data_IF_998517191196
#
_entry.id   IF_998517191196
#
_cell.length_a   1.000
_cell.length_b   1.000
_cell.length_c   1.000
_cell.angle_alpha   90.00
_cell.angle_beta   90.00
_cell.angle_gamma   90.00
#
_symmetry.space_group_name_H-M   'P 1'
#
loop_
_entity.id
_entity.type
_entity.pdbx_description
1 polymer ?
#
# COMPACT_ATOMS: atom_id res chain seq x y z
N UNK A 1 -48.73 31.43 -44.83
CA UNK A 1 -48.15 32.86 -44.85
C UNK A 1 -47.11 33.29 -43.92
N UNK A 2 -45.69 33.24 -44.65
CA UNK A 2 -45.26 33.18 -45.25
C UNK A 2 -43.72 33.22 -45.55
N UNK A 3 -42.53 32.63 -46.17
CA UNK A 3 -41.46 32.93 -46.80
C UNK A 3 -40.25 33.22 -45.96
N UNK A 4 -39.05 32.15 -45.96
CA UNK A 4 -37.88 32.54 -45.93
C UNK A 4 -37.36 32.88 -47.61
N UNK A 5 -36.18 33.94 -47.65
CA UNK A 5 -35.20 33.52 -48.47
C UNK A 5 -34.05 34.05 -48.28
N UNK A 6 -32.48 33.26 -48.62
CA UNK A 6 -31.67 33.92 -48.59
C UNK A 6 -31.31 34.79 -49.44
N UNK A 7 -30.34 35.74 -49.46
CA UNK A 7 -29.10 35.94 -50.03
C UNK A 7 -28.09 36.35 -48.65
N UNK A 8 -26.64 36.24 -49.39
CA UNK A 8 -25.75 37.01 -48.83
C UNK A 8 -24.92 38.22 -50.03
N UNK A 9 -24.55 39.49 -49.40
CA UNK A 9 -23.34 39.73 -50.16
C UNK A 9 -22.27 40.93 -48.76
N UNK A 10 -21.23 40.79 -49.76
CA UNK A 10 -19.80 41.17 -48.65
C UNK A 10 -20.09 43.10 -48.11
N UNK A 11 -19.18 43.12 -47.31
CA UNK A 11 -18.10 44.20 -47.04
C UNK A 11 -17.44 44.31 -45.62
N UNK A 12 -16.15 43.66 -45.77
CA UNK A 12 -15.37 44.34 -45.74
C UNK A 12 -15.07 45.68 -44.81
N UNK A 13 -14.35 45.54 -43.93
CA UNK A 13 -13.35 46.92 -43.54
C UNK A 13 -12.12 46.13 -42.73
N UNK A 14 -10.74 46.62 -43.41
CA UNK A 14 -9.69 45.98 -42.99
C UNK A 14 -8.91 46.70 -41.63
N UNK A 15 -8.42 45.41 -41.08
CA UNK A 15 -7.55 45.91 -39.72
C UNK A 15 -6.28 45.40 -40.06
N UNK A 16 -5.47 46.03 -40.58
CA UNK A 16 -3.68 45.71 -41.23
C UNK A 16 -2.99 46.12 -39.76
N UNK A 17 -2.46 45.07 -39.46
CA UNK A 17 -1.10 45.10 -38.76
C UNK A 17 -0.61 44.03 -38.63
N UNK A 18 0.78 44.08 -39.39
CA UNK A 18 2.29 43.62 -39.32
C UNK A 18 2.35 42.05 -38.79
N UNK A 19 3.15 41.14 -39.23
CA UNK A 19 3.60 40.04 -38.90
C UNK A 19 5.14 40.73 -39.27
N UNK A 20 6.19 40.17 -38.69
CA UNK A 20 7.37 40.27 -39.48
C UNK A 20 7.76 38.62 -39.21
N UNK A 21 8.52 38.19 -40.33
CA UNK A 21 9.16 36.83 -40.99
C UNK A 21 9.37 36.27 -40.24
N UNK A 22 9.82 35.09 -40.22
CA UNK A 22 10.91 34.56 -39.50
C UNK A 22 12.22 34.44 -40.93
N UNK A 23 13.40 34.92 -40.08
CA UNK A 23 14.67 34.80 -40.81
C UNK A 23 15.95 33.45 -39.36
N UNK A 24 15.79 32.28 -40.06
CA UNK A 24 16.85 31.48 -39.32
C UNK A 24 18.24 31.68 -39.19
N UNK A 25 19.01 32.48 -38.07
CA UNK A 25 20.80 32.25 -37.99
C UNK A 25 21.02 31.43 -36.53
N UNK A 26 21.67 29.97 -37.72
CA UNK A 26 22.70 29.44 -36.52
C UNK A 26 22.79 30.10 -35.70
N UNK A 27 22.99 29.51 -33.98
CA UNK A 27 24.26 29.60 -33.22
C UNK A 27 23.84 29.05 -32.40
N UNK A 28 24.87 27.96 -31.62
CA UNK A 28 24.37 27.09 -30.83
C UNK A 28 24.58 28.01 -28.83
N UNK A 29 25.07 27.39 -28.04
CA UNK A 29 25.16 28.09 -26.83
C UNK A 29 26.54 28.67 -27.31
N UNK A 30 26.34 29.87 -27.37
CA UNK A 30 27.60 31.38 -26.95
C UNK A 30 28.24 31.34 -25.27
N UNK A 31 29.19 30.99 -25.29
CA UNK A 31 29.60 31.15 -23.90
C UNK A 31 29.41 32.37 -23.19
N UNK A 32 28.76 32.82 -22.02
CA UNK A 32 29.24 33.93 -21.74
C UNK A 32 30.31 34.38 -21.06
N UNK A 33 30.80 34.97 -21.59
CA UNK A 33 32.41 35.10 -20.64
C UNK A 33 32.22 35.50 -19.50
N UNK A 34 33.29 34.93 -19.34
CA UNK A 34 33.59 35.19 -17.76
C UNK A 34 33.59 36.81 -17.23
N UNK A 35 33.01 37.16 -16.68
CA UNK A 35 33.34 38.39 -15.77
C UNK A 35 34.02 38.19 -14.66
N UNK A 36 35.52 37.73 -14.34
CA UNK A 36 36.47 38.26 -13.27
C UNK A 36 35.81 39.36 -12.44
N UNK A 37 35.28 39.18 -11.41
CA UNK A 37 35.29 40.32 -10.07
C UNK A 37 36.42 40.40 -9.67
N UNK A 38 36.51 40.92 -9.20
CA UNK A 38 38.12 41.38 -8.03
C UNK A 38 38.04 41.18 -7.02
N UNK A 39 38.88 40.56 -6.56
CA UNK A 39 38.26 39.68 -4.69
C UNK A 39 38.02 40.89 -3.94
N UNK A 40 36.59 40.85 -3.60
CA UNK A 40 36.31 41.96 -2.13
C UNK A 40 36.79 40.93 -0.98
N UNK A 41 37.92 41.72 -0.50
CA UNK A 41 38.05 41.44 0.59
C UNK A 41 36.68 41.51 1.50
N UNK A 42 36.33 40.05 2.34
CA UNK A 42 35.40 40.60 2.74
C UNK A 42 35.53 41.14 4.18
N UNK A 43 35.05 41.85 5.14
CA UNK A 43 35.48 42.86 6.01
C UNK A 43 34.96 41.78 7.47
N UNK A 44 35.43 41.36 8.52
CA UNK A 44 35.14 40.37 9.50
C UNK A 44 33.94 41.25 10.44
N UNK A 45 33.13 40.80 10.43
CA UNK A 45 31.73 41.37 11.08
C UNK A 45 30.83 39.70 11.41
N UNK A 46 31.46 39.71 12.80
CA UNK A 46 31.11 38.93 13.77
C UNK A 46 32.56 39.35 15.00
N UNK A 47 31.90 39.46 16.27
CA UNK A 47 33.06 39.30 17.22
C UNK A 47 32.02 37.96 17.94
N UNK A 48 32.53 36.76 18.46
CA UNK A 48 32.56 35.63 18.94
C UNK A 48 32.30 36.30 20.37
N UNK A 49 30.87 35.95 20.69
CA UNK A 49 30.42 36.53 22.45
C UNK A 49 31.10 35.23 23.16
N UNK A 50 31.62 35.23 23.87
CA UNK A 50 32.18 34.23 24.93
C UNK A 50 30.61 33.12 25.55
N UNK A 51 31.04 31.92 25.21
CA UNK A 51 30.23 31.23 25.92
C UNK A 51 30.29 31.40 27.23
N UNK A 52 29.48 31.57 28.63
CA UNK A 52 29.63 32.03 29.81
C UNK A 52 30.01 30.17 30.19
N UNK A 53 30.61 29.74 31.06
CA UNK A 53 30.99 28.51 32.02
C UNK A 53 29.53 27.99 32.20
N UNK A 54 29.25 26.92 32.67
CA UNK A 54 27.87 26.39 33.53
C UNK A 54 28.66 26.80 34.79
N UNK A 55 27.29 27.31 35.12
CA UNK A 55 27.11 27.45 36.78
C UNK A 55 27.06 26.12 37.55
N UNK A 56 27.88 26.09 37.63
CA UNK A 56 27.50 24.75 38.88
C UNK A 56 26.48 24.77 40.46
N UNK A 57 25.43 24.79 40.66
CA UNK A 57 24.45 25.12 41.52
C UNK A 57 24.58 24.14 42.54
N UNK A 58 25.28 23.72 43.14
CA UNK A 58 25.59 23.05 44.39
C UNK A 58 23.72 23.25 45.13
N UNK A 59 23.23 21.97 44.46
CA UNK A 59 21.99 21.25 45.07
C UNK A 59 22.17 20.78 46.27
N UNK A 60 21.90 21.25 47.44
CA UNK A 60 21.99 20.44 48.55
C UNK A 60 20.90 19.50 48.50
N UNK A 61 20.99 17.86 47.95
CA UNK A 61 20.07 17.22 48.45
C UNK A 61 20.27 16.67 50.11
N UNK A 62 19.57 17.35 50.77
CA UNK A 62 19.05 16.45 52.34
C UNK A 62 18.44 15.37 52.20
N UNK A 63 18.95 13.92 52.35
CA UNK A 63 18.29 12.92 52.20
C UNK A 63 17.69 12.76 53.47
N UNK A 64 16.57 13.12 53.72
CA UNK A 64 16.05 12.43 54.71
C UNK A 64 15.88 11.03 55.11
N UNK A 65 16.89 10.13 55.47
CA UNK A 65 16.96 8.79 55.56
C UNK A 65 15.51 8.18 56.76
N UNK A 66 14.57 7.80 55.96
CA UNK A 66 13.46 7.02 56.97
C UNK A 66 13.90 5.21 56.23
N UNK A 67 14.11 4.35 57.21
CA UNK A 67 13.74 2.99 56.80
C UNK A 67 12.68 2.30 56.77
N UNK A 68 12.32 2.60 55.67
CA UNK A 68 11.15 1.51 55.55
C UNK A 68 11.33 0.31 55.09
N UNK A 69 11.69 -0.87 55.99
CA UNK A 69 11.51 -2.02 55.44
C UNK A 69 10.57 -2.92 55.13
N UNK A 70 10.40 -2.69 53.86
CA UNK A 70 9.44 -3.72 53.35
C UNK A 70 9.89 -4.92 52.05
N UNK A 71 9.31 -6.12 52.52
CA UNK A 71 9.86 -7.08 51.47
C UNK A 71 9.83 -6.92 49.91
N UNK A 72 10.35 -6.32 49.10
CA UNK A 72 10.56 -6.40 47.48
C UNK A 72 9.81 -7.94 47.20
N UNK A 73 8.75 -7.83 46.93
CA UNK A 73 8.80 -9.27 45.80
C UNK A 73 9.24 -8.28 44.66
N UNK A 74 10.39 -9.44 43.90
CA UNK A 74 9.79 -8.98 42.36
C UNK A 74 9.01 -9.36 41.62
N UNK A 75 8.51 -8.13 41.25
CA UNK A 75 7.07 -8.31 40.15
C UNK A 75 8.10 -8.42 38.48
N UNK A 76 7.95 -8.85 38.11
CA UNK A 76 8.30 -8.78 36.50
C UNK A 76 7.39 -8.47 35.48
N UNK A 77 7.30 -7.11 35.55
CA UNK A 77 6.57 -6.56 34.79
C UNK A 77 7.58 -6.05 33.60
N UNK A 78 7.50 -6.83 32.33
CA UNK A 78 7.52 -6.81 30.96
C UNK A 78 6.68 -5.39 30.68
N UNK A 79 7.78 -4.58 30.87
CA UNK A 79 7.30 -2.93 29.99
C UNK A 79 7.52 -3.48 28.68
N UNK A 80 6.21 -4.11 28.08
CA UNK A 80 5.76 -3.75 26.65
C UNK A 80 5.64 -2.38 26.14
N UNK A 81 6.54 -1.86 25.66
CA UNK A 81 6.76 -0.88 24.73
C UNK A 81 6.01 -0.95 23.54
N UNK A 82 5.14 -0.13 23.19
CA UNK A 82 3.88 -0.47 21.51
C UNK A 82 5.03 -0.17 20.55
N UNK A 83 5.60 -1.15 19.78
CA UNK A 83 6.46 -1.37 18.87
C UNK A 83 6.00 -0.38 18.08
N UNK A 84 6.72 0.53 17.17
CA UNK A 84 6.03 1.51 16.52
C UNK A 84 6.17 0.71 15.36
N UNK A 85 5.12 0.62 14.31
CA UNK A 85 4.77 0.27 12.76
C UNK A 85 6.10 0.43 11.91
N UNK A 86 6.00 -0.63 11.34
CA UNK A 86 7.30 -0.54 10.18
C UNK A 86 7.69 0.60 10.04
N UNK A 87 9.01 0.96 10.00
CA UNK A 87 9.40 2.30 9.05
C UNK A 87 9.94 2.09 7.85
N UNK A 88 9.82 2.89 6.64
CA UNK A 88 10.32 2.29 5.10
C UNK A 88 12.08 2.78 5.48
N UNK A 89 12.40 3.29 6.56
CA UNK A 89 13.97 3.52 6.56
C UNK A 89 14.35 2.03 6.49
N UNK A 90 15.44 1.99 6.38
CA UNK A 90 16.43 0.83 6.03
C UNK A 90 17.33 0.32 7.37
N UNK A 91 16.67 -0.52 8.07
CA UNK A 91 17.80 -0.77 9.68
C UNK A 91 19.04 -1.26 8.87
N UNK A 92 19.78 -0.40 8.81
CA UNK A 92 21.43 -0.75 8.78
C UNK A 92 21.99 -1.65 9.62
N UNK A 93 21.53 -2.88 8.99
CA UNK A 93 22.05 -4.50 9.75
C UNK A 93 23.17 -4.66 8.86
N UNK A 94 24.91 -4.63 9.58
CA UNK A 94 26.00 -5.13 8.79
C UNK A 94 25.58 -6.70 8.47
N UNK A 95 25.32 -6.68 6.73
CA UNK A 95 25.04 -8.39 6.39
C UNK A 95 26.67 -8.70 6.24
N UNK A 96 27.10 -9.30 6.31
CA UNK A 96 28.20 -9.93 5.87
C UNK A 96 27.92 -11.24 4.85
N UNK A 97 27.86 -10.99 3.83
CA UNK A 97 27.21 -11.63 2.87
C UNK A 97 28.49 -13.05 2.52
N UNK A 98 28.33 -13.99 2.78
CA UNK A 98 28.91 -15.64 2.40
C UNK A 98 28.72 -15.38 1.07
N UNK A 99 29.48 -15.53 0.22
CA UNK A 99 29.82 -16.20 -1.57
C UNK A 99 30.14 -17.44 -1.48
N UNK A 100 29.17 -18.05 -1.49
CA UNK A 100 28.92 -19.51 -2.38
C UNK A 100 28.06 -19.23 -3.63
N UNK A 101 28.64 -19.46 -5.07
CA UNK A 101 28.09 -19.51 -5.92
C UNK A 101 27.52 -21.37 -6.36
N UNK A 102 26.61 -21.42 -6.63
CA UNK A 102 25.37 -22.81 -6.55
C UNK A 102 26.21 -23.56 -8.17
N UNK A 103 26.70 -24.06 -7.91
CA UNK A 103 27.32 -25.21 -9.49
C UNK A 103 25.51 -26.18 -9.24
N UNK A 104 25.05 -25.67 -10.92
CA UNK A 104 24.08 -25.79 -11.45
C UNK A 104 24.35 -27.73 -11.78
N UNK A 105 23.71 -28.53 -10.99
CA UNK A 105 23.70 -29.89 -11.87
C UNK A 105 22.54 -30.10 -12.93
N UNK A 106 22.62 -30.88 -14.07
CA UNK A 106 21.92 -30.95 -14.82
C UNK A 106 20.73 -32.27 -14.40
N UNK A 107 19.81 -32.12 -14.31
CA UNK A 107 18.63 -33.24 -13.86
C UNK A 107 18.49 -33.91 -14.82
N UNK A 108 18.27 -35.68 -14.89
CA UNK A 108 18.16 -36.48 -16.12
C UNK A 108 16.73 -35.98 -16.49
N UNK A 109 16.36 -36.79 -17.68
CA UNK A 109 15.27 -36.72 -18.50
C UNK A 109 14.00 -37.61 -17.51
N UNK A 110 12.97 -36.82 -17.22
CA UNK A 110 12.09 -37.74 -16.24
C UNK A 110 10.95 -38.17 -17.61
N UNK A 111 10.40 -39.57 -17.86
CA UNK A 111 9.48 -40.61 -18.80
C UNK A 111 8.69 -40.00 -18.75
N UNK A 112 8.38 -39.99 -20.40
CA UNK A 112 7.03 -39.71 -20.97
C UNK A 112 6.15 -40.80 -20.75
N UNK A 113 5.05 -40.47 -19.55
CA UNK A 113 4.04 -41.63 -19.58
C UNK A 113 3.15 -41.60 -20.83
N UNK A 114 3.42 -42.38 -21.16
CA UNK A 114 2.13 -42.97 -22.41
C UNK A 114 0.67 -43.30 -22.37
N UNK A 115 0.01 -42.14 -22.01
CA UNK A 115 -1.80 -42.74 -22.24
C UNK A 115 -1.96 -43.49 -23.37
N UNK A 116 -2.31 -44.88 -22.73
CA UNK A 116 -3.13 -45.97 -24.02
C UNK A 116 -4.73 -45.70 -23.88
N UNK A 117 -5.55 -45.20 -24.67
CA UNK A 117 -6.87 -45.00 -24.87
C UNK A 117 -7.24 -46.53 -25.30
N UNK A 118 -7.86 -47.32 -24.69
CA UNK A 118 -8.29 -48.91 -24.80
C UNK A 118 -10.20 -47.93 -25.39
N UNK A 119 -9.68 -47.91 -26.97
CA UNK A 119 -11.34 -47.89 -27.43
C UNK A 119 -11.94 -49.34 -27.39
N UNK A 120 -12.72 -49.33 -26.62
CA UNK A 120 -14.03 -50.50 -26.38
C UNK A 120 -14.91 -49.99 -27.28
N UNK A 121 -14.90 -50.69 -28.68
CA UNK A 121 -16.42 -50.65 -29.61
C UNK A 121 -17.41 -51.50 -28.73
N UNK A 122 -18.28 -50.91 -29.11
CA UNK A 122 -19.74 -51.57 -28.26
C UNK A 122 -20.22 -52.25 -29.20
N UNK A 123 -20.98 -53.64 -28.10
CA UNK A 123 -21.01 -54.25 -29.48
C UNK A 123 -22.72 -54.29 -29.53
N UNK A 124 -23.04 -54.15 -30.56
CA UNK A 124 -24.74 -53.81 -30.85
C UNK A 124 -24.82 -55.61 -30.90
N UNK A 125 -25.88 -55.94 -29.62
CA UNK A 125 -26.66 -56.65 -29.52
C UNK A 125 -28.08 -56.14 -29.89
N UNK A 126 -29.19 -56.69 -30.33
CA UNK A 126 -30.30 -56.59 -30.74
C UNK A 126 -31.36 -56.92 -29.55
N UNK A 127 -31.84 -55.71 -28.39
CA UNK A 127 -33.07 -56.20 -27.93
C UNK A 127 -33.30 -55.49 -26.66
N UNK A 128 -34.20 -54.34 -26.69
CA UNK A 128 -34.67 -54.13 -25.66
C UNK A 128 -34.60 -53.44 -24.60
N UNK A 129 -35.44 -51.94 -24.15
CA UNK A 129 -35.00 -51.10 -23.02
C UNK A 129 -33.92 -50.11 -22.95
N UNK A 130 -34.60 -48.43 -23.75
CA UNK A 130 -33.56 -47.54 -23.49
C UNK A 130 -33.08 -47.24 -21.40
N UNK A 131 -32.30 -47.12 -21.19
CA UNK A 131 -32.26 -46.79 -19.81
C UNK A 131 -32.13 -45.22 -19.96
N UNK A 132 -33.26 -44.17 -19.44
CA UNK A 132 -32.91 -43.57 -19.26
C UNK A 132 -31.58 -42.94 -18.52
N UNK A 133 -30.96 -41.51 -19.36
CA UNK A 133 -29.94 -41.43 -18.74
C UNK A 133 -29.76 -41.28 -17.36
N UNK A 134 -29.24 -41.99 -16.29
CA UNK A 134 -28.93 -41.02 -15.11
C UNK A 134 -27.77 -39.98 -15.27
N UNK A 135 -28.97 -38.68 -14.78
CA UNK A 135 -28.20 -37.54 -14.75
C UNK A 135 -26.87 -37.28 -14.62
N UNK A 136 -26.01 -37.20 -15.70
CA UNK A 136 -24.73 -36.78 -15.35
C UNK A 136 -24.35 -35.73 -14.54
N UNK A 137 -23.74 -35.89 -12.74
CA UNK A 137 -23.52 -35.33 -12.11
C UNK A 137 -22.29 -35.30 -12.66
N UNK A 138 -22.45 -33.73 -13.54
CA UNK A 138 -20.93 -33.17 -13.89
C UNK A 138 -20.79 -32.81 -12.18
N UNK A 139 -19.54 -33.54 -11.41
CA UNK A 139 -18.70 -33.31 -10.96
C UNK A 139 -18.24 -32.19 -11.25
N UNK A 140 -17.96 -30.85 -10.71
CA UNK A 140 -17.47 -29.47 -11.59
C UNK A 140 -16.07 -29.76 -11.48
N UNK A 141 -15.02 -30.20 -12.76
CA UNK A 141 -14.01 -30.82 -12.68
C UNK A 141 -13.17 -29.76 -11.15
N UNK A 142 -12.72 -30.55 -10.18
CA UNK A 142 -12.23 -29.64 -9.27
C UNK A 142 -10.78 -29.36 -9.98
N UNK A 143 -10.87 -27.81 -10.02
CA UNK A 143 -9.57 -26.92 -10.80
C UNK A 143 -8.27 -27.65 -9.92
N UNK A 144 -7.09 -28.43 -10.54
CA UNK A 144 -6.20 -29.01 -9.78
C UNK A 144 -5.18 -27.90 -9.73
N UNK A 145 -6.00 -26.61 -8.42
CA UNK A 145 -4.88 -26.17 -8.38
C UNK A 145 -3.05 -26.57 -7.62
N UNK A 146 -2.23 -26.26 -8.08
CA UNK A 146 -0.91 -26.32 -7.79
C UNK A 146 -0.62 -25.76 -6.42
N UNK A 147 -0.96 -24.65 -6.10
CA UNK A 147 -0.63 -23.61 -4.87
C UNK A 147 -1.65 -23.44 -4.19
N UNK A 148 -1.68 -23.89 -3.09
CA UNK A 148 -2.73 -23.62 -1.54
C UNK A 148 -2.94 -22.38 -1.56
N UNK A 149 -4.28 -22.25 -0.85
CA UNK A 149 -4.15 -21.23 -0.21
C UNK A 149 -3.98 -21.01 1.27
N UNK A 150 -3.19 -19.45 1.53
CA UNK A 150 -2.96 -19.37 2.92
C UNK A 150 -4.05 -19.64 3.81
N UNK A 151 -5.40 -19.92 3.58
CA UNK A 151 -6.04 -20.37 4.84
C UNK A 151 -7.07 -22.00 4.49
N UNK A 152 -7.67 -21.91 5.39
CA UNK A 152 -8.46 -23.08 5.04
C UNK A 152 -10.05 -22.89 5.57
N UNK A 153 -10.24 -21.69 5.83
CA UNK A 153 -11.45 -22.00 6.66
C UNK A 153 -13.05 -21.79 5.27
N UNK A 154 -12.65 -21.63 4.13
CA UNK A 154 -12.99 -21.64 2.85
C UNK A 154 -12.46 -21.91 1.65
N UNK A 155 -13.26 -22.90 1.00
CA UNK A 155 -12.53 -23.02 -0.92
C UNK A 155 -13.09 -22.15 -1.71
N UNK A 156 -12.53 -21.21 -1.86
CA UNK A 156 -12.35 -20.73 -3.24
C UNK A 156 -12.55 -21.55 -4.61
N UNK A 157 -13.82 -20.55 -5.16
CA UNK A 157 -13.56 -22.08 -6.75
C UNK A 157 -12.13 -21.69 -7.59
N UNK A 158 -11.72 -20.68 -7.37
CA UNK A 158 -10.46 -20.04 -8.21
C UNK A 158 -8.86 -20.82 -7.54
N UNK A 159 -8.50 -20.97 -8.16
CA UNK A 159 -7.03 -21.24 -8.13
C UNK A 159 -6.18 -20.01 -7.21
N UNK A 160 -5.39 -20.10 -6.37
CA UNK A 160 -4.42 -19.47 -6.27
C UNK A 160 -2.89 -19.07 -7.24
N UNK A 161 -3.04 -17.81 -7.50
CA UNK A 161 -1.88 -17.79 -8.48
C UNK A 161 -0.34 -17.93 -8.28
N UNK A 162 -0.22 -17.13 -7.01
CA UNK A 162 1.07 -16.74 -6.38
C UNK A 162 1.27 -17.60 -4.77
N UNK A 163 2.61 -17.98 -4.26
CA UNK A 163 2.26 -18.33 -2.84
C UNK A 163 1.74 -16.98 -1.84
N UNK A 164 1.88 -17.15 -0.86
CA UNK A 164 1.33 -15.91 -0.16
C UNK A 164 2.61 -14.95 0.12
N UNK A 165 2.06 -13.67 -0.29
CA UNK A 165 3.28 -12.36 0.07
C UNK A 165 3.31 -12.54 1.44
N UNK A 166 4.00 -12.69 2.02
CA UNK A 166 4.29 -12.09 3.53
C UNK A 166 4.86 -11.00 3.61
N UNK A 167 4.52 -10.12 4.91
CA UNK A 167 5.42 -9.08 5.02
C UNK A 167 5.49 -8.35 6.56
N UNK A 168 5.93 -7.43 6.42
CA UNK A 168 5.04 -6.28 7.70
C UNK A 168 3.83 -5.89 6.99
N UNK A 169 2.69 -5.17 7.71
CA UNK A 169 1.93 -4.81 7.92
C UNK A 169 1.38 -3.77 8.91
N UNK A 170 0.34 -2.64 8.62
CA UNK A 170 -0.09 -1.95 9.60
C UNK A 170 -1.55 -2.04 9.54
N UNK A 171 -2.54 -1.62 10.40
CA UNK A 171 -3.79 -2.11 10.23
C UNK A 171 -4.82 -0.86 10.99
N UNK A 172 -5.28 0.02 10.65
CA UNK A 172 -5.71 1.48 11.32
C UNK A 172 -7.43 1.38 10.97
N UNK A 173 -8.07 1.21 11.97
CA UNK A 173 -9.66 1.07 12.22
C UNK A 173 -10.35 2.67 12.07
N UNK A 174 -11.43 2.30 11.20
CA UNK A 174 -12.03 4.35 10.93
C UNK A 174 -13.55 4.20 11.22
N UNK A 175 -14.17 5.19 11.43
CA UNK A 175 -15.93 4.96 11.64
C UNK A 175 -16.44 4.37 10.79
N UNK A 176 -15.96 4.19 9.73
CA UNK A 176 -16.95 3.95 8.58
C UNK A 176 -15.86 3.52 7.37
N UNK A 177 -14.81 2.69 7.89
CA UNK A 177 -14.15 1.44 7.70
C UNK A 177 -12.47 1.56 7.76
N UNK A 178 -11.30 0.56 7.41
CA UNK A 178 -10.78 0.62 7.61
C UNK A 178 -9.51 0.50 6.61
N UNK A 179 -8.25 0.83 7.37
CA UNK A 179 -7.19 0.48 6.11
C UNK A 179 -5.85 0.07 6.71
N UNK A 180 -5.20 -0.68 5.56
CA UNK A 180 -4.18 -1.78 5.61
C UNK A 180 -3.31 -1.87 5.39
N UNK A 181 -1.82 -1.44 5.04
CA UNK A 181 -0.81 -1.31 4.61
C UNK A 181 0.07 -2.08 4.83
N UNK A 182 0.73 -2.85 3.48
CA UNK A 182 1.26 -4.07 2.93
C UNK A 182 3.05 -3.27 2.68
N UNK A 183 3.79 -3.84 3.04
CA UNK A 183 5.04 -3.19 3.28
C UNK A 183 5.73 -3.64 2.09
N UNK A 184 5.59 -5.13 1.13
CA UNK A 184 5.94 -5.66 0.34
C UNK A 184 5.28 -5.19 -1.06
N UNK A 185 4.25 -4.30 -1.48
CA UNK A 185 4.00 -4.15 -2.53
C UNK A 185 4.30 -2.57 -2.38
N UNK A 186 4.31 -2.00 -0.56
CA UNK A 186 4.44 -0.25 -0.60
C UNK A 186 2.80 0.29 -0.54
N UNK A 187 1.78 -0.42 -0.81
CA UNK A 187 0.22 -0.54 -0.84
C UNK A 187 -0.59 -0.23 0.42
N UNK A 188 -1.48 0.91 0.27
CA UNK A 188 -2.00 1.01 1.34
C UNK A 188 -3.46 0.29 0.93
N UNK A 189 -4.59 -0.33 1.37
CA UNK A 189 -5.88 -0.77 0.95
C UNK A 189 -6.62 -0.16 1.94
N UNK A 190 -7.72 0.31 1.36
CA UNK A 190 -8.58 0.93 1.92
C UNK A 190 -9.93 0.24 1.52
N UNK A 191 -10.68 0.10 2.67
CA UNK A 191 -11.97 -0.66 3.13
C UNK A 191 -13.04 0.44 3.55
N UNK A 192 -14.37 0.37 2.90
CA UNK A 192 -15.31 1.38 3.05
C UNK A 192 -16.42 0.04 3.66
N UNK A 193 -16.80 0.65 4.66
CA UNK A 193 -17.87 0.23 5.08
C UNK A 193 -19.88 0.32 4.30
N UNK A 194 -19.73 1.45 3.79
CA UNK A 194 -20.85 2.18 3.23
C UNK A 194 -21.11 0.92 2.07
N UNK A 195 -22.53 0.58 1.35
CA UNK A 195 -22.72 -0.32 0.61
C UNK A 195 -22.12 0.40 -0.94
N UNK A 196 -22.22 1.35 -1.34
CA UNK A 196 -21.87 2.32 -2.57
C UNK A 196 -20.60 1.95 -2.87
N UNK A 197 -20.32 1.41 -4.14
CA UNK A 197 -19.58 1.73 -4.71
C UNK A 197 -18.38 2.27 -4.98
N UNK A 198 -16.85 3.24 -4.81
CA UNK A 198 -16.44 1.85 -5.06
C UNK A 198 -16.09 1.30 -2.75
N UNK A 199 -16.21 -0.12 -2.72
CA UNK A 199 -15.83 -0.87 -1.31
C UNK A 199 -14.97 -0.60 -0.83
N UNK A 200 -14.08 -0.49 -1.87
CA UNK A 200 -12.50 -0.64 -1.61
C UNK A 200 -11.77 -0.12 -2.62
N UNK A 201 -10.13 0.24 -2.01
CA UNK A 201 -9.62 0.50 -3.21
C UNK A 201 -7.86 0.73 -2.35
N UNK A 202 -6.95 0.84 -3.71
CA UNK A 202 -5.83 0.40 -3.15
C UNK A 202 -4.97 1.48 -3.54
N UNK A 203 -4.23 2.42 -2.95
CA UNK A 203 -3.04 3.94 -3.22
C UNK A 203 -2.07 2.94 -2.60
N UNK A 204 -1.21 3.84 -3.11
CA UNK A 204 0.73 3.80 -3.24
C UNK A 204 0.83 4.42 -2.23
N UNK A 205 1.67 3.99 -0.67
CA UNK A 205 2.39 4.43 0.32
C UNK A 205 2.90 5.85 -0.38
N UNK A 206 2.59 7.07 -0.56
CA UNK A 206 3.18 7.94 -0.55
C UNK A 206 4.18 8.63 0.51
N UNK A 207 4.14 8.52 1.90
CA UNK A 207 4.99 8.35 3.28
C UNK A 207 6.05 8.28 2.94
N UNK A 208 7.19 8.98 3.55
CA UNK A 208 8.64 8.74 3.94
C UNK A 208 8.90 9.08 5.52
N UNK A 209 10.11 8.62 5.84
CA UNK A 209 10.31 9.14 7.38
C UNK A 209 11.34 10.06 7.01
N UNK A 210 10.71 10.91 8.81
CA UNK A 210 11.20 12.86 8.18
C UNK A 210 9.98 13.18 7.68
N UNK A 211 8.64 13.23 6.96
CA UNK A 211 7.31 13.72 6.25
C UNK A 211 6.63 14.14 7.89
N UNK A 212 6.05 14.80 8.01
CA UNK A 212 5.45 15.29 9.27
C UNK A 212 4.11 14.12 8.86
N UNK A 213 4.17 13.43 10.58
CA UNK A 213 3.32 12.03 10.94
C UNK A 213 2.02 13.10 10.92
N UNK A 214 1.22 14.02 11.08
CA UNK A 214 0.38 14.78 11.96
C UNK A 214 0.34 16.40 11.06
N UNK A 215 -0.90 16.49 10.97
CA UNK A 215 -1.61 18.16 10.38
C UNK A 215 -2.06 18.59 11.33
N UNK A 216 -1.47 20.17 12.23
CA UNK A 216 -2.18 20.74 12.99
C UNK A 216 -3.64 21.15 12.79
N UNK A 217 -4.04 21.47 11.31
CA UNK A 217 -4.86 21.57 10.73
C UNK A 217 -6.25 20.27 11.19
N UNK A 218 -5.81 19.47 11.70
CA UNK A 218 -6.54 18.46 12.01
C UNK A 218 -6.93 18.18 13.82
N UNK A 219 -5.72 18.64 14.41
CA UNK A 219 -5.53 18.51 15.82
C UNK A 219 -6.73 18.67 16.78
N UNK A 220 -7.83 19.14 16.52
CA UNK A 220 -9.20 19.22 16.69
C UNK A 220 -10.19 18.27 16.45
N UNK A 221 -9.58 16.85 16.63
CA UNK A 221 -10.75 15.83 16.06
C UNK A 221 -11.60 15.71 17.01
N UNK A 222 -12.83 14.84 16.59
CA UNK A 222 -14.09 14.71 17.38
C UNK A 222 -13.67 14.18 18.75
N UNK A 223 -14.79 13.91 19.79
CA UNK A 223 -14.27 12.94 21.44
C UNK A 223 -13.97 11.53 20.60
N UNK A 224 -13.36 10.72 21.29
CA UNK A 224 -12.86 9.46 20.78
C UNK A 224 -12.35 9.12 19.79
N UNK A 225 -11.94 9.97 18.34
CA UNK A 225 -11.39 10.06 17.50
C UNK A 225 -10.21 10.48 17.56
N UNK A 226 -9.15 10.15 16.55
CA UNK A 226 -7.58 10.63 16.21
C UNK A 226 -7.59 11.01 14.92
N UNK A 227 -6.58 11.60 14.97
CA UNK A 227 -5.90 12.01 13.38
C UNK A 227 -5.42 10.73 13.28
N UNK A 228 -5.40 10.66 12.10
CA UNK A 228 -4.74 9.38 11.46
C UNK A 228 -3.35 9.57 11.45
N UNK A 229 -2.36 9.08 11.22
CA UNK A 229 -0.58 10.04 11.14
C UNK A 229 -0.03 8.75 9.95
N UNK A 230 1.11 9.15 9.71
CA UNK A 230 2.40 8.45 8.68
C UNK A 230 1.83 8.57 7.62
N UNK A 231 1.98 7.13 7.38
CA UNK A 231 1.29 7.21 6.12
C UNK A 231 -0.32 7.03 5.73
N UNK A 232 -1.28 6.10 6.46
CA UNK A 232 -2.31 6.53 6.55
C UNK A 232 -2.96 7.85 6.83
N UNK A 233 -2.15 8.85 7.47
CA UNK A 233 -2.60 10.31 7.67
C UNK A 233 -2.17 10.88 6.67
N UNK A 234 -1.34 10.72 5.86
CA UNK A 234 -0.70 11.24 4.60
C UNK A 234 -2.05 10.96 3.35
N UNK A 235 -2.22 9.73 3.02
CA UNK A 235 -3.33 9.22 2.47
C UNK A 235 -4.54 10.02 2.98
N UNK A 236 -5.04 10.32 4.03
CA UNK A 236 -6.15 10.83 4.68
C UNK A 236 -6.57 12.03 4.24
N UNK A 237 -5.61 12.87 4.66
CA UNK A 237 -5.25 14.48 4.53
C UNK A 237 -5.44 14.73 3.36
N UNK A 238 -4.59 14.34 2.47
CA UNK A 238 -4.58 14.94 0.73
C UNK A 238 -5.82 14.59 0.19
N UNK A 239 -6.51 13.45 0.34
CA UNK A 239 -7.75 12.93 -0.17
C UNK A 239 -8.96 13.52 0.34
N UNK A 240 -9.88 14.60 0.33
CA UNK A 240 -10.60 14.83 1.30
C UNK A 240 -11.98 14.18 0.90
N UNK A 241 -12.28 13.33 -0.20
CA UNK A 241 -13.56 12.71 -0.72
C UNK A 241 -13.37 10.83 -0.23
N UNK A 242 -11.74 10.78 0.23
CA UNK A 242 -11.85 9.58 1.20
C UNK A 242 -11.63 9.72 2.63
N UNK A 243 -11.13 10.51 2.95
CA UNK A 243 -11.63 11.33 4.39
C UNK A 243 -13.00 11.13 4.73
N UNK A 244 -13.94 11.75 3.69
CA UNK A 244 -15.08 12.03 4.06
C UNK A 244 -15.87 11.21 4.57
N UNK A 245 -15.56 10.00 3.25
CA UNK A 245 -16.47 8.32 3.01
C UNK A 245 -16.17 7.74 4.75
N UNK A 246 -14.77 7.62 4.96
CA UNK A 246 -13.74 6.85 6.03
C UNK A 246 -14.56 7.38 7.77
N UNK A 247 -14.30 9.03 7.94
CA UNK A 247 -14.35 9.47 8.79
C UNK A 247 -13.10 9.71 9.10
N UNK A 248 -12.94 9.84 10.67
CA UNK A 248 -11.66 9.47 11.94
C UNK A 248 -11.40 8.73 12.17
N UNK A 249 -10.26 8.63 12.58
CA UNK A 249 -9.57 6.91 13.08
C UNK A 249 -10.65 6.47 14.42
N UNK A 250 -10.80 5.56 14.85
CA UNK A 250 -11.25 5.28 16.14
C UNK A 250 -9.57 4.78 17.01
N UNK A 251 -9.21 4.26 16.85
CA UNK A 251 -8.09 3.95 17.31
C UNK A 251 -6.58 5.22 17.51
N UNK A 252 -5.85 4.88 18.60
CA UNK A 252 -5.13 6.32 18.35
C UNK A 252 -3.72 6.14 17.34
N UNK A 253 -3.29 4.78 17.62
CA UNK A 253 -2.45 4.49 16.53
C UNK A 253 -2.60 3.04 15.90
N UNK A 254 -1.70 2.70 14.99
CA UNK A 254 -1.81 2.32 13.78
C UNK A 254 -1.55 0.87 14.49
N UNK A 255 -1.75 -0.37 14.47
CA UNK A 255 -1.34 -1.69 14.61
C UNK A 255 -0.54 -2.40 13.83
N UNK A 256 0.89 -2.74 13.92
CA UNK A 256 1.63 -3.56 13.71
C UNK A 256 1.09 -4.96 13.51
N UNK A 257 1.31 -5.71 12.44
CA UNK A 257 0.85 -7.58 12.42
C UNK A 257 1.49 -7.78 11.04
N UNK A 258 1.00 -8.98 10.69
CA UNK A 258 1.88 -9.47 9.27
C UNK A 258 0.96 -10.20 8.67
N UNK A 259 0.29 -9.43 7.28
CA UNK A 259 -0.46 -9.96 6.41
C UNK A 259 -0.08 -10.48 5.40
N UNK A 260 -0.77 -12.10 5.16
CA UNK A 260 -0.08 -12.88 3.78
C UNK A 260 -1.33 -12.55 2.61
N UNK A 261 -0.90 -11.78 1.59
CA UNK A 261 -1.88 -11.51 0.53
C UNK A 261 -1.48 -12.83 -0.36
N UNK A 262 -2.55 -13.22 -1.44
CA UNK A 262 -2.69 -14.02 -2.78
C UNK A 262 -3.77 -13.90 -3.55
N UNK A 263 -3.07 -14.04 -4.59
CA UNK A 263 -4.55 -13.63 -6.00
C UNK A 263 -5.01 -14.92 -6.61
N UNK A 264 -6.19 -15.25 -6.53
CA UNK A 264 -7.10 -15.82 -7.26
C UNK A 264 -6.67 -15.46 -8.51
N UNK A 265 -7.00 -16.90 -9.18
CA UNK A 265 -6.94 -17.36 -11.14
C UNK A 265 -8.16 -16.08 -11.68
N UNK A 266 -9.48 -15.64 -10.86
CA UNK A 266 -9.97 -14.76 -11.14
C UNK A 266 -10.25 -13.48 -10.89
N UNK A 267 -9.29 -12.94 -10.14
CA UNK A 267 -8.45 -11.65 -10.18
C UNK A 267 -9.12 -11.18 -8.70
N UNK A 268 -9.85 -12.11 -7.74
CA UNK A 268 -10.06 -11.76 -6.39
C UNK A 268 -8.81 -11.52 -5.83
N UNK A 269 -8.59 -10.63 -4.63
CA UNK A 269 -7.45 -10.59 -3.42
C UNK A 269 -8.02 -11.20 -2.69
N UNK A 270 -6.64 -11.77 -1.63
CA UNK A 270 -7.33 -12.41 -0.37
C UNK A 270 -6.49 -11.69 0.50
N UNK A 271 -6.46 -11.06 1.21
CA UNK A 271 -5.48 -11.05 2.63
C UNK A 271 -5.74 -11.24 4.05
N UNK A 272 -4.45 -11.50 4.57
CA UNK A 272 -4.77 -12.41 6.08
C UNK A 272 -5.12 -11.00 6.89
N UNK A 273 -5.97 -11.11 8.07
CA UNK A 273 -6.72 -10.11 9.19
C UNK A 273 -5.83 -10.68 10.55
N UNK A 274 -5.56 -9.47 10.94
CA UNK A 274 -4.88 -9.06 12.09
C UNK A 274 -5.50 -10.02 13.55
N UNK A 275 -6.75 -10.46 13.05
CA UNK A 275 -7.64 -11.28 14.03
C UNK A 275 -7.57 -12.86 13.56
N UNK A 276 -6.59 -12.95 12.73
CA UNK A 276 -6.99 -14.50 12.17
C UNK A 276 -7.92 -14.71 11.22
N UNK A 277 -8.81 -13.89 10.50
CA UNK A 277 -9.85 -13.29 9.54
C UNK A 277 -9.21 -13.57 8.34
N UNK A 278 -9.67 -13.25 6.98
CA UNK A 278 -9.01 -13.27 5.56
C UNK A 278 -10.34 -12.12 4.99
N UNK A 279 -10.08 -11.25 4.35
CA UNK A 279 -10.51 -10.16 3.91
C UNK A 279 -10.58 -10.58 2.20
N UNK A 280 -11.68 -10.68 1.47
CA UNK A 280 -11.76 -11.45 0.04
C UNK A 280 -11.83 -9.64 -0.74
N UNK A 281 -11.50 -9.36 -1.83
CA UNK A 281 -11.53 -8.43 -2.30
C UNK A 281 -11.88 -8.01 -3.76
N UNK A 282 -13.01 -7.76 -4.33
CA UNK A 282 -13.48 -8.17 -6.05
C UNK A 282 -12.66 -7.61 -6.60
N UNK A 283 -12.44 -8.00 -8.01
CA UNK A 283 -11.27 -6.95 -8.50
C UNK A 283 -12.07 -5.52 -9.19
N UNK A 284 -13.58 -5.62 -9.33
CA UNK A 284 -14.15 -4.51 -10.11
C UNK A 284 -13.79 -3.48 -8.31
N UNK A 285 -13.82 -3.33 -7.49
CA UNK A 285 -13.72 -3.00 -6.34
C UNK A 285 -15.34 -2.51 -6.15
N UNK A 286 -16.32 -3.09 -6.16
CA UNK A 286 -17.10 -3.23 -5.69
C UNK A 286 -18.02 -4.27 -4.53
N UNK A 287 -17.24 -4.95 -4.30
CA UNK A 287 -17.16 -5.49 -2.72
C UNK A 287 -16.22 -6.15 -1.79
N UNK A 288 -16.37 -5.98 -0.72
CA UNK A 288 -15.10 -6.88 -0.34
C UNK A 288 -16.25 -7.75 1.14
N UNK A 289 -15.66 -8.53 1.47
CA UNK A 289 -16.27 -9.18 2.62
C UNK A 289 -14.99 -9.97 4.05
N UNK A 290 -14.78 -9.42 5.11
CA UNK A 290 -13.94 -10.41 5.84
C UNK A 290 -14.73 -11.89 6.56
N UNK A 291 -13.98 -13.03 6.51
CA UNK A 291 -13.94 -14.32 6.50
C UNK A 291 -13.46 -14.33 7.72
N UNK A 292 -14.12 -15.09 9.12
CA UNK A 292 -13.47 -15.34 10.56
C UNK A 292 -13.64 -17.07 11.02
#
# INVERSE_FOLDING_TARGET
MGKRPLIGLALIMLLVACSPERSALNNGPLLVQEVTLAPTTPAPTRALSATPPPIAIAISTSVLTTPITTPTTKSNFVLITPTLPPSKTPTQTPTITPSWTPTFTALPPTATNSVTYITVAPNLTSGGVVPIPTALSVNPQAQACTTGWFFSMFQPASCAMNPPLVSAGAFLQFQNGAMLWVAKQDAIYVFFDSASPPRWQVFNDAFTDGMPDTDPAFDHAPPYTWQPRRGFGLLWRNQSALRDHLGWAVTESEIPFTPQVQLGSDGMIFIGDMRGGVYSLSPDSSDWKRYS
#
